data_IF_371269568088
#
_entry.id   IF_371269568088
#
_cell.length_a   1.000
_cell.length_b   1.000
_cell.length_c   1.000
_cell.angle_alpha   90.00
_cell.angle_beta   90.00
_cell.angle_gamma   90.00
#
_symmetry.space_group_name_H-M   'P 1'
#
loop_
_entity.id
_entity.type
_entity.pdbx_description
1 polymer ?
#
# COMPACT_ATOMS: atom_id res chain seq x y z
N UNK A 1 -9.31 9.99 -18.40
CA UNK A 1 -8.45 10.28 -18.16
C UNK A 1 -6.89 9.72 -19.33
N UNK A 2 -6.72 10.21 -19.89
CA UNK A 2 -5.21 9.31 -20.64
C UNK A 2 -4.10 8.69 -19.37
N UNK A 3 -3.54 7.34 -19.78
CA UNK A 3 -2.20 6.74 -19.67
C UNK A 3 -1.67 8.10 -18.86
N UNK A 4 -0.87 8.39 -17.67
CA UNK A 4 0.15 9.03 -17.39
C UNK A 4 1.65 8.40 -18.35
N UNK A 5 2.56 9.61 -18.24
CA UNK A 5 4.19 9.14 -18.65
C UNK A 5 4.46 8.80 -17.29
N UNK A 6 5.58 8.08 -17.70
CA UNK A 6 6.49 7.49 -16.56
C UNK A 6 7.21 8.69 -15.75
N UNK A 7 7.38 9.92 -17.10
CA UNK A 7 7.95 11.11 -15.51
C UNK A 7 7.01 11.66 -15.25
N UNK A 8 5.49 11.78 -15.57
CA UNK A 8 4.74 12.10 -15.05
C UNK A 8 4.22 11.48 -13.54
N UNK A 9 4.33 10.22 -13.40
CA UNK A 9 4.20 9.65 -12.70
C UNK A 9 5.14 9.62 -11.37
N UNK A 10 6.60 10.45 -11.80
CA UNK A 10 7.77 10.25 -10.78
C UNK A 10 7.36 11.30 -10.31
N UNK A 11 7.29 12.23 -11.13
CA UNK A 11 6.62 14.13 -10.53
C UNK A 11 5.56 14.09 -9.78
N UNK A 12 4.46 13.15 -10.00
CA UNK A 12 3.50 13.00 -8.85
C UNK A 12 3.47 12.39 -7.42
N UNK A 13 4.96 11.60 -7.56
CA UNK A 13 5.51 10.43 -6.52
C UNK A 13 6.32 11.47 -5.46
N UNK A 14 7.52 12.23 -6.27
CA UNK A 14 8.03 13.22 -5.46
C UNK A 14 6.87 14.17 -5.29
N UNK A 15 6.29 15.38 -5.60
CA UNK A 15 5.62 16.25 -4.85
C UNK A 15 5.32 15.26 -3.73
N UNK A 16 4.48 14.06 -3.57
CA UNK A 16 3.64 13.29 -2.43
C UNK A 16 4.56 12.96 -1.57
N UNK A 17 5.89 12.59 -2.19
CA UNK A 17 7.26 12.31 -0.70
C UNK A 17 7.34 13.44 -0.22
N UNK A 18 7.58 14.64 -0.61
CA UNK A 18 7.98 16.22 -0.29
C UNK A 18 6.83 16.60 0.35
N UNK A 19 5.64 17.26 -0.19
CA UNK A 19 4.88 18.03 0.27
C UNK A 19 3.73 17.50 0.94
N UNK A 20 3.60 16.00 0.70
CA UNK A 20 2.39 15.28 1.66
C UNK A 20 3.11 14.99 2.81
N UNK A 21 4.19 14.15 2.38
CA UNK A 21 4.10 12.80 3.86
C UNK A 21 6.19 13.51 4.28
N UNK A 22 6.38 14.67 3.61
CA UNK A 22 7.78 14.92 4.31
C UNK A 22 8.89 14.02 4.51
N UNK A 23 9.20 13.37 3.44
CA UNK A 23 10.24 11.94 3.35
C UNK A 23 11.29 12.28 2.47
N UNK A 24 12.27 11.24 2.66
CA UNK A 24 13.26 11.10 1.65
C UNK A 24 12.71 10.68 0.41
N UNK A 25 13.34 10.63 -0.98
CA UNK A 25 12.61 10.74 -2.52
C UNK A 25 12.86 9.67 -2.52
N UNK A 26 14.01 8.27 -1.61
CA UNK A 26 14.92 7.28 -2.38
C UNK A 26 14.48 6.03 -1.18
N UNK A 27 14.25 6.82 0.36
CA UNK A 27 14.03 5.78 1.34
C UNK A 27 12.62 4.75 1.28
N UNK A 28 12.62 3.57 1.75
CA UNK A 28 11.58 2.81 2.14
C UNK A 28 10.37 3.48 2.82
N UNK A 29 9.58 3.59 2.87
CA UNK A 29 8.60 4.32 3.66
C UNK A 29 7.34 3.23 4.38
N UNK A 30 7.03 3.76 5.83
CA UNK A 30 6.32 3.12 6.18
C UNK A 30 4.44 3.25 6.31
N UNK A 31 4.02 2.62 5.45
CA UNK A 31 2.36 2.76 5.15
C UNK A 31 1.43 3.39 6.66
N UNK A 32 1.74 2.51 7.61
CA UNK A 32 0.94 2.79 8.74
C UNK A 32 1.37 4.34 9.22
N UNK A 33 2.52 4.70 9.14
CA UNK A 33 2.96 5.94 9.52
C UNK A 33 3.03 7.13 8.41
N UNK A 34 2.57 6.96 6.96
CA UNK A 34 2.41 7.87 6.41
C UNK A 34 0.50 7.70 6.11
N UNK A 35 -0.57 6.85 6.64
CA UNK A 35 -1.97 6.75 6.95
C UNK A 35 -1.71 7.96 8.41
N UNK A 36 -0.98 7.59 9.45
CA UNK A 36 -1.58 8.15 10.44
C UNK A 36 -0.96 10.14 10.00
N UNK A 37 0.45 9.78 9.48
CA UNK A 37 0.39 11.54 9.23
C UNK A 37 -0.26 12.66 8.33
N UNK A 38 -0.91 11.39 7.31
CA UNK A 38 -1.93 12.27 6.25
C UNK A 38 -3.40 12.00 6.75
N UNK A 39 -3.06 12.00 8.63
CA UNK A 39 -4.61 12.13 8.76
C UNK A 39 -5.82 11.25 8.07
N UNK A 40 -5.44 9.89 7.26
CA UNK A 40 -6.50 9.28 6.32
C UNK A 40 -6.94 8.36 7.51
N UNK A 41 -7.84 7.81 7.82
CA UNK A 41 -8.74 7.16 8.17
C UNK A 41 -8.55 5.68 7.07
N UNK A 42 -7.89 4.65 7.92
CA UNK A 42 -7.93 3.68 7.64
C UNK A 42 -8.81 2.58 7.62
N UNK A 43 -9.32 1.59 7.58
CA UNK A 43 -10.00 0.49 8.59
C UNK A 43 -9.59 -1.03 7.29
N UNK A 44 -9.05 -2.04 8.15
CA UNK A 44 -8.63 -3.33 7.58
C UNK A 44 -9.59 -4.29 7.84
N UNK A 45 -10.44 -5.04 7.14
CA UNK A 45 -11.12 -5.82 7.42
C UNK A 45 -11.17 -6.93 6.07
N UNK A 46 -12.04 -7.95 6.59
CA UNK A 46 -12.02 -9.21 5.11
C UNK A 46 -12.89 -8.83 4.55
N UNK A 47 -13.08 -8.55 3.12
CA UNK A 47 -13.91 -8.39 2.58
C UNK A 47 -13.89 -9.77 1.20
N UNK A 48 -15.00 -9.38 0.13
CA UNK A 48 -15.05 -10.47 -0.66
C UNK A 48 -13.85 -10.69 -1.78
N UNK A 49 -13.88 -11.95 -2.26
CA UNK A 49 -12.82 -12.06 -3.43
C UNK A 49 -13.33 -11.10 -4.61
N UNK A 50 -12.10 -10.74 -4.70
CA UNK A 50 -11.32 -9.84 -5.93
C UNK A 50 -11.88 -8.11 -5.51
N UNK A 51 -12.18 -8.06 -4.08
CA UNK A 51 -11.69 -6.52 -3.75
C UNK A 51 -10.56 -6.44 -3.27
N UNK A 52 -9.92 -5.29 -4.25
CA UNK A 52 -8.76 -5.09 -2.98
C UNK A 52 -8.80 -4.21 -1.72
N UNK A 53 -9.31 -2.98 -1.92
CA UNK A 53 -9.64 -1.94 -1.34
C UNK A 53 -10.82 -0.85 -1.68
N UNK A 54 -11.06 0.26 -0.77
CA UNK A 54 -11.97 1.36 -1.56
C UNK A 54 -11.60 2.56 -0.99
N UNK A 55 -11.85 3.54 -1.53
CA UNK A 55 -11.14 4.85 -0.64
C UNK A 55 -12.35 5.79 -1.07
N UNK A 56 -12.90 6.65 -0.66
CA UNK A 56 -13.68 8.21 -0.46
C UNK A 56 -13.05 9.67 -0.01
N UNK A 57 -13.31 10.26 -0.63
CA UNK A 57 -12.95 11.79 0.04
C UNK A 57 -14.46 12.12 0.05
N UNK A 58 -14.42 12.81 1.18
CA UNK A 58 -15.63 13.76 1.78
C UNK A 58 -15.68 15.03 1.10
N UNK A 59 -16.76 15.70 1.02
CA UNK A 59 -16.78 17.49 0.52
C UNK A 59 -15.98 18.01 1.15
N UNK A 60 -15.56 17.38 2.89
CA UNK A 60 -15.31 18.66 4.01
C UNK A 60 -13.47 18.02 4.06
N UNK A 61 -12.98 17.26 2.39
CA UNK A 61 -11.55 17.16 2.54
C UNK A 61 -11.14 15.72 3.54
N UNK A 62 -12.12 15.12 4.16
CA UNK A 62 -11.97 14.14 5.09
C UNK A 62 -11.52 12.98 4.28
N UNK A 63 -10.47 12.16 4.32
CA UNK A 63 -10.01 11.00 3.64
C UNK A 63 -10.23 9.47 4.68
N UNK A 64 -11.44 8.79 3.99
CA UNK A 64 -11.20 7.30 4.16
C UNK A 64 -10.93 5.95 3.28
N UNK A 65 -10.34 4.83 3.64
CA UNK A 65 -9.86 4.18 2.82
C UNK A 65 -10.37 2.57 3.67
N UNK A 66 -11.14 1.62 3.21
CA UNK A 66 -10.93 -0.33 3.29
C UNK A 66 -10.18 -0.38 2.75
N UNK A 67 -9.99 -1.51 3.59
CA UNK A 67 -8.44 -2.78 2.63
C UNK A 67 -8.71 -3.62 2.89
N UNK A 68 -8.92 -4.47 2.04
CA UNK A 68 -8.99 -5.98 2.28
C UNK A 68 -8.08 -6.83 3.04
N UNK A 69 -8.30 -6.99 4.38
CA UNK A 69 -7.49 -7.98 5.77
C UNK A 69 -7.23 -9.53 5.07
N UNK A 70 -7.86 -10.25 3.57
CA UNK A 70 -7.73 -11.54 3.25
C UNK A 70 -6.46 -11.08 2.11
N UNK A 71 -6.05 -10.41 1.69
CA UNK A 71 -5.08 -10.11 1.06
C UNK A 71 -3.43 -10.31 1.97
N UNK A 72 -2.72 -10.47 1.03
CA UNK A 72 -1.04 -10.40 2.08
C UNK A 72 -1.18 -9.25 2.66
N UNK A 73 -0.09 -8.87 3.56
CA UNK A 73 0.33 -7.78 4.22
C UNK A 73 0.95 -7.17 3.11
N UNK A 74 1.70 -7.52 2.02
CA UNK A 74 2.81 -6.94 1.07
C UNK A 74 1.91 -6.24 0.10
N UNK A 75 0.66 -7.10 -0.42
CA UNK A 75 -0.09 -6.55 -1.15
C UNK A 75 -1.39 -5.39 -0.31
N UNK A 76 -1.41 -5.43 0.54
CA UNK A 76 -2.10 -4.47 1.30
C UNK A 76 -1.57 -3.14 1.51
N UNK A 77 -0.09 -3.05 1.75
CA UNK A 77 -0.04 -1.97 1.42
C UNK A 77 0.25 -1.15 0.23
N UNK A 78 0.51 -2.21 -1.34
CA UNK A 78 0.15 -1.73 -2.47
C UNK A 78 -0.78 -1.05 -2.83
N UNK A 79 -1.94 -1.75 -2.43
CA UNK A 79 -3.51 -1.52 -2.00
C UNK A 79 -3.96 0.41 -1.46
N UNK A 80 -2.89 0.38 -0.02
CA UNK A 80 -2.76 1.94 0.32
C UNK A 80 -2.19 2.63 -0.34
N UNK A 81 -1.12 2.27 -1.05
CA UNK A 81 -0.60 3.66 -2.40
C UNK A 81 -1.15 3.41 -3.29
N UNK A 82 -2.40 2.45 -4.01
CA UNK A 82 -3.06 2.83 -4.97
C UNK A 82 -3.79 3.90 -4.67
N UNK A 83 -4.73 3.68 -3.16
CA UNK A 83 -5.91 4.39 -2.86
C UNK A 83 -5.57 5.83 -2.64
N UNK A 84 -4.11 6.04 -2.15
CA UNK A 84 -3.47 7.23 -1.87
C UNK A 84 -3.69 7.97 -3.64
N UNK A 85 -3.42 7.32 -4.36
CA UNK A 85 -3.44 8.22 -5.84
C UNK A 85 -4.73 8.73 -5.92
N UNK A 86 -5.88 8.03 -6.17
CA UNK A 86 -7.05 8.38 -6.07
C UNK A 86 -7.88 9.66 -5.02
N UNK A 87 -7.66 9.46 -3.69
CA UNK A 87 -7.28 10.17 -2.93
C UNK A 87 -7.11 11.44 -3.34
N UNK A 88 -5.81 11.62 -3.78
CA UNK A 88 -5.18 12.58 -3.99
C UNK A 88 -5.02 13.38 -5.44
N UNK A 89 -5.17 12.56 -6.68
CA UNK A 89 -4.79 12.98 -7.98
C UNK A 89 -6.04 12.75 -8.56
N UNK A 90 -7.19 11.58 -8.08
CA UNK A 90 -8.18 11.55 -8.57
C UNK A 90 -9.12 12.76 -8.75
N UNK A 91 -10.15 12.47 -10.05
CA UNK A 91 -10.66 13.66 -10.15
C UNK A 91 -12.00 13.40 -9.65
N UNK A 92 -12.95 12.17 -9.08
CA UNK A 92 -13.69 11.48 -8.88
C UNK A 92 -13.93 11.99 -7.23
N UNK A 93 -14.80 12.48 -6.80
CA UNK A 93 -16.08 12.49 -5.31
C UNK A 93 -16.76 11.21 -5.04
N UNK A 94 -17.06 10.39 -5.93
CA UNK A 94 -17.76 9.39 -5.95
C UNK A 94 -16.55 8.33 -5.26
N UNK A 95 -17.70 7.07 -4.13
CA UNK A 95 -16.90 6.25 -3.97
C UNK A 95 -15.49 5.26 -5.00
N UNK A 96 -14.07 4.98 -4.92
CA UNK A 96 -13.30 4.42 -5.82
C UNK A 96 -13.68 3.02 -5.15
N UNK A 97 -13.51 2.11 -5.95
CA UNK A 97 -13.64 0.92 -5.46
C UNK A 97 -12.30 -0.02 -6.14
N UNK A 98 -11.65 -0.06 -5.80
CA UNK A 98 -10.27 -1.01 -6.18
C UNK A 98 -10.72 -2.28 -6.44
N UNK A 99 -10.45 -3.45 -7.86
CA UNK A 99 -10.13 -4.44 -7.50
C UNK A 99 -8.92 -4.89 -8.46
N UNK A 100 -8.99 -6.23 -8.54
CA UNK A 100 -8.08 -7.42 -8.89
C UNK A 100 -8.07 -7.09 -10.53
N UNK A 101 -7.05 -6.34 -11.28
CA UNK A 101 -6.58 -6.46 -12.61
C UNK A 101 -7.67 -5.39 -13.66
N UNK A 102 -7.94 -4.17 -12.45
CA UNK A 102 -8.26 -3.07 -13.33
C UNK A 102 -7.57 -2.73 -14.73
N UNK A 103 -8.20 -2.30 -16.00
CA UNK A 103 -7.65 -1.84 -16.90
C UNK A 103 -7.37 -0.79 -17.39
N UNK A 104 -8.35 0.02 -17.07
CA UNK A 104 -8.76 1.83 -17.13
C UNK A 104 -7.25 2.17 -16.92
N UNK A 105 -7.11 3.70 -17.95
CA UNK A 105 -6.20 4.32 -17.48
C UNK A 105 -5.89 4.82 -16.20
N UNK A 106 -7.05 5.04 -15.54
CA UNK A 106 -6.82 5.45 -13.81
C UNK A 106 -6.48 4.44 -13.14
N UNK A 107 -6.41 3.55 -13.07
CA UNK A 107 -6.15 2.18 -12.56
C UNK A 107 -4.72 1.62 -13.05
N UNK A 108 -4.34 2.16 -13.85
CA UNK A 108 -3.06 2.11 -14.39
C UNK A 108 -1.71 3.17 -13.85
N UNK A 109 -2.59 3.96 -13.89
CA UNK A 109 -2.06 5.30 -13.08
C UNK A 109 -2.06 5.33 -11.84
N UNK A 110 -2.65 4.72 -11.24
CA UNK A 110 -2.70 4.34 -9.72
C UNK A 110 -1.61 3.22 -9.08
N UNK A 111 -1.79 2.30 -10.15
CA UNK A 111 -0.76 0.90 -9.96
C UNK A 111 0.56 1.37 -10.11
N UNK A 112 1.05 2.63 -11.29
CA UNK A 112 2.27 2.79 -11.54
C UNK A 112 2.70 4.41 -10.34
N UNK A 113 1.95 4.49 -9.71
CA UNK A 113 2.08 5.89 -8.85
C UNK A 113 2.83 5.04 -7.25
N UNK A 114 1.51 3.97 -7.11
CA UNK A 114 1.96 2.91 -6.12
C UNK A 114 3.33 2.28 -5.79
N UNK A 115 3.15 1.98 -7.29
CA UNK A 115 4.67 0.98 -7.85
C UNK A 115 5.95 1.85 -7.35
N UNK A 116 5.89 3.25 -7.77
CA UNK A 116 7.25 3.67 -7.66
C UNK A 116 7.11 5.04 -6.66
N UNK A 117 5.81 5.34 -5.87
CA UNK A 117 6.15 5.41 -4.28
C UNK A 117 6.35 4.81 -3.07
N UNK A 118 6.07 3.20 -3.96
CA UNK A 118 6.54 2.20 -2.83
C UNK A 118 8.15 2.10 -2.77
N UNK A 119 8.54 1.79 -3.86
CA UNK A 119 9.97 1.32 -4.60
C UNK A 119 10.39 2.40 -4.96
N UNK A 120 10.97 3.83 -4.94
CA UNK A 120 11.99 4.41 -5.66
C UNK A 120 12.78 3.88 -6.63
N UNK A 121 13.13 4.43 -8.13
CA UNK A 121 14.00 3.29 -8.59
C UNK A 121 15.31 3.60 -7.85
N UNK A 122 15.88 4.54 -7.86
CA UNK A 122 17.26 4.85 -6.82
C UNK A 122 17.16 3.86 -5.90
N UNK A 123 16.47 3.99 -4.64
CA UNK A 123 15.85 3.47 -3.69
C UNK A 123 15.90 1.65 -3.95
N UNK A 124 15.55 1.20 -5.04
CA UNK A 124 15.50 -0.12 -5.34
C UNK A 124 17.18 -0.71 -5.41
N UNK A 125 17.55 0.02 -6.61
CA UNK A 125 18.85 0.08 -7.19
C UNK A 125 20.23 -0.19 -6.12
N UNK A 126 20.06 0.83 -5.03
CA UNK A 126 20.75 1.01 -3.21
C UNK A 126 20.63 -0.70 -3.18
N UNK A 127 19.68 -1.12 -2.83
CA UNK A 127 19.53 -2.68 -2.02
C UNK A 127 19.96 -3.48 -3.02
N UNK A 128 20.33 -3.58 -4.44
CA UNK A 128 20.74 -4.66 -5.52
C UNK A 128 22.52 -4.42 -4.76
N UNK A 129 22.91 -5.74 -5.32
CA UNK A 129 24.67 -5.68 -5.34
C UNK A 129 24.83 -5.54 -6.75
N UNK A 130 25.96 -4.33 -6.82
CA UNK A 130 26.81 -4.07 -8.09
C UNK A 130 26.52 -4.97 -9.01
N UNK A 131 26.93 -6.16 -8.70
CA UNK A 131 27.09 -7.58 -9.74
C UNK A 131 25.94 -7.83 -10.58
N UNK A 132 24.91 -7.91 -9.57
CA UNK A 132 23.62 -8.70 -9.75
C UNK A 132 22.87 -7.59 -10.60
N UNK A 133 22.93 -6.20 -10.38
CA UNK A 133 22.49 -5.05 -10.77
C UNK A 133 22.80 -5.30 -12.65
N UNK A 134 24.06 -5.04 -12.76
CA UNK A 134 25.17 -5.04 -13.88
C UNK A 134 24.53 -6.51 -14.54
N UNK A 135 24.32 -7.57 -14.43
CA UNK A 135 24.22 -8.75 -15.22
C UNK A 135 22.57 -8.82 -15.07
N UNK A 136 21.30 -8.26 -14.21
CA UNK A 136 20.19 -8.67 -14.37
C UNK A 136 19.97 -9.67 -13.55
N UNK A 137 20.66 -10.54 -13.21
CA UNK A 137 20.46 -11.96 -12.61
C UNK A 137 20.88 -11.68 -10.80
N UNK A 138 19.59 -11.38 -10.54
CA UNK A 138 19.32 -11.49 -8.96
C UNK A 138 18.84 -12.27 -8.63
N UNK A 139 19.34 -13.07 -6.95
CA UNK A 139 19.15 -13.81 -6.55
C UNK A 139 17.68 -13.67 -5.05
N UNK A 140 17.50 -15.00 -5.54
CA UNK A 140 16.47 -15.13 -4.30
C UNK A 140 16.41 -14.53 -2.81
N UNK A 141 17.71 -14.41 -2.48
CA UNK A 141 18.15 -13.50 -1.12
C UNK A 141 18.01 -12.18 -1.20
N UNK A 142 18.93 -11.84 -2.51
CA UNK A 142 18.20 -9.95 -2.18
C UNK A 142 17.29 -9.88 -2.88
N UNK A 143 16.12 -10.65 -3.42
CA UNK A 143 14.67 -10.30 -3.80
C UNK A 143 14.09 -10.60 -2.20
N UNK A 144 13.90 -11.40 -1.38
CA UNK A 144 13.45 -11.47 -0.10
C UNK A 144 14.17 -10.36 0.63
N UNK A 145 15.23 -9.88 0.88
CA UNK A 145 15.51 -8.74 1.56
C UNK A 145 15.21 -7.83 0.64
N UNK A 146 15.05 -7.50 -0.43
CA UNK A 146 14.42 -6.01 -0.83
C UNK A 146 12.63 -6.26 -0.52
N UNK A 147 11.74 -6.79 -0.71
CA UNK A 147 10.76 -6.96 -0.51
C UNK A 147 10.27 -6.59 1.31
N UNK A 148 10.91 -7.23 1.94
CA UNK A 148 11.08 -6.92 3.03
C UNK A 148 11.53 -5.25 3.48
N UNK A 149 12.18 -4.92 2.82
CA UNK A 149 13.13 -3.48 3.33
C UNK A 149 11.80 -2.37 2.36
N UNK A 150 11.12 -2.41 1.34
CA UNK A 150 10.22 -1.73 0.93
C UNK A 150 8.88 -2.08 1.12
N UNK A 151 8.91 -3.14 2.34
CA UNK A 151 7.30 -3.57 2.70
C UNK A 151 6.22 -4.39 1.76
N UNK A 152 6.61 -4.38 0.52
CA UNK A 152 6.10 -5.03 -0.89
C UNK A 152 6.06 -6.43 -1.15
N UNK A 153 5.06 -6.81 -1.30
CA UNK A 153 4.74 -8.04 -2.03
C UNK A 153 5.56 -9.07 -3.33
N UNK A 154 6.15 -10.11 -3.17
CA UNK A 154 6.67 -10.54 -4.44
C UNK A 154 6.51 -10.46 -5.78
N UNK A 155 4.68 -10.11 -6.38
CA UNK A 155 4.53 -10.06 -7.16
C UNK A 155 4.96 -8.55 -7.66
N UNK A 156 4.96 -7.29 -6.73
CA UNK A 156 4.78 -6.05 -6.99
C UNK A 156 6.56 -5.61 -7.08
N UNK A 157 7.36 -6.23 -6.53
CA UNK A 157 8.92 -5.77 -6.48
C UNK A 157 9.13 -6.98 -7.87
N UNK A 158 8.79 -7.89 -8.73
CA UNK A 158 8.45 -8.63 -9.83
C UNK A 158 8.62 -7.57 -11.17
N UNK A 159 7.56 -7.69 -10.86
CA UNK A 159 6.56 -6.08 -11.42
C UNK A 159 7.54 -5.39 -11.88
N UNK A 160 7.96 -4.17 -10.66
CA UNK A 160 8.70 -3.29 -10.47
C UNK A 160 10.07 -3.33 -11.08
N UNK A 161 10.94 -4.17 -11.23
CA UNK A 161 12.20 -4.93 -11.43
C UNK A 161 11.91 -4.56 -13.10
N UNK A 162 10.96 -5.33 -13.33
CA UNK A 162 10.60 -5.73 -14.85
C UNK A 162 10.59 -4.54 -16.25
N UNK A 163 9.69 -3.56 -15.18
CA UNK A 163 9.33 -2.35 -15.89
C UNK A 163 10.39 -1.12 -15.56
N UNK A 164 11.43 -1.88 -14.81
CA UNK A 164 12.66 -0.92 -15.08
C UNK A 164 13.79 -1.55 -15.49
N UNK A 165 13.01 -2.43 -15.96
CA UNK A 165 14.69 -3.03 -17.16
C UNK A 165 15.52 -3.65 -16.17
N UNK A 166 15.67 -4.05 -15.32
CA UNK A 166 16.42 -4.31 -14.35
C UNK A 166 16.54 -6.04 -14.29
N UNK A 167 15.50 -6.73 -14.75
CA UNK A 167 15.35 -7.90 -15.13
C UNK A 167 14.58 -7.97 -16.29
N UNK A 168 14.84 -8.90 -16.72
CA UNK A 168 14.35 -9.32 -18.28
C UNK A 168 12.98 -10.60 -17.75
N UNK A 169 12.18 -10.95 -19.01
CA UNK A 169 10.99 -11.70 -18.92
C UNK A 169 11.36 -13.39 -18.40
N UNK A 170 12.18 -13.84 -18.93
CA UNK A 170 12.84 -15.05 -18.60
C UNK A 170 12.97 -14.89 -16.70
N UNK A 171 13.75 -13.80 -16.68
CA UNK A 171 13.95 -13.64 -15.32
C UNK A 171 12.42 -14.14 -14.40
N UNK A 172 11.72 -13.13 -14.73
CA UNK A 172 10.66 -12.64 -14.34
C UNK A 172 9.32 -14.02 -14.48
N UNK A 173 9.46 -14.74 -15.27
CA UNK A 173 8.67 -16.24 -14.86
C UNK A 173 9.62 -16.78 -14.15
N UNK A 174 10.21 -17.22 -14.01
CA UNK A 174 11.26 -18.11 -13.01
C UNK A 174 10.80 -17.93 -12.07
N UNK A 175 11.16 -16.42 -11.38
CA UNK A 175 10.77 -15.86 -10.16
C UNK A 175 8.89 -15.85 -9.59
N UNK A 176 8.56 -15.65 -10.62
CA UNK A 176 6.60 -15.74 -10.45
C UNK A 176 6.40 -16.95 -10.14
N UNK A 177 6.87 -18.32 -10.53
CA UNK A 177 6.75 -19.59 -10.53
C UNK A 177 6.93 -20.12 -8.91
N UNK A 178 7.68 -19.42 -7.86
CA UNK A 178 8.11 -19.55 -6.87
C UNK A 178 6.94 -19.56 -6.13
N UNK A 179 6.95 -20.42 -4.54
CA UNK A 179 6.36 -20.44 -3.46
C UNK A 179 6.85 -19.35 -2.65
N UNK A 180 6.72 -18.39 -2.43
CA UNK A 180 7.56 -17.35 -2.12
C UNK A 180 7.46 -17.07 -0.26
N UNK A 181 6.43 -17.81 -0.10
CA UNK A 181 6.56 -17.99 1.43
C UNK A 181 7.11 -19.13 1.97
N UNK A 182 7.41 -20.28 1.18
CA UNK A 182 8.25 -21.36 1.36
C UNK A 182 10.03 -21.01 1.36
N UNK A 183 10.29 -20.34 0.10
CA UNK A 183 11.24 -19.94 -0.21
C UNK A 183 11.94 -18.55 1.36
N UNK A 184 10.76 -17.77 1.58
CA UNK A 184 11.21 -16.85 2.62
C UNK A 184 11.42 -18.00 3.93
N UNK A 185 10.83 -18.93 4.21
CA UNK A 185 11.54 -19.68 5.41
C UNK A 185 12.26 -20.37 5.64
N UNK A 186 12.79 -20.42 3.79
CA UNK A 186 14.15 -21.97 3.96
C UNK A 186 15.37 -20.50 4.09
N UNK A 187 15.12 -19.66 3.83
CA UNK A 187 16.13 -18.42 3.93
C UNK A 187 16.13 -17.97 5.73
N UNK A 188 15.30 -17.97 6.38
CA UNK A 188 14.77 -17.78 7.81
C UNK A 188 14.38 -16.36 8.08
N UNK A 189 13.53 -16.36 6.90
CA UNK A 189 12.93 -14.77 6.83
C UNK A 189 11.49 -14.76 7.98
N UNK A 190 10.71 -14.15 8.66
CA UNK A 190 9.41 -14.38 9.10
C UNK A 190 8.27 -13.99 7.72
N UNK A 191 7.68 -15.17 7.51
CA UNK A 191 6.66 -14.77 6.60
C UNK A 191 5.23 -14.08 6.14
N UNK A 192 5.10 -13.12 7.39
CA UNK A 192 4.24 -12.51 7.97
C UNK A 192 3.72 -11.40 6.55
N UNK A 193 5.05 -11.01 6.09
CA UNK A 193 4.63 -10.28 4.78
C UNK A 193 3.99 -10.59 3.84
N UNK A 194 3.90 -12.25 3.40
CA UNK A 194 3.51 -13.01 2.16
C UNK A 194 2.03 -13.80 3.08
N UNK A 195 1.37 -13.01 3.73
CA UNK A 195 0.38 -13.66 4.55
C UNK A 195 -0.91 -12.80 4.77
N UNK A 196 -2.55 -13.18 4.64
CA UNK A 196 -3.48 -12.19 5.44
C UNK A 196 -3.07 -11.63 6.48
N UNK A 197 -3.46 -10.46 7.05
CA UNK A 197 -2.85 -9.99 8.45
C UNK A 197 -3.44 -8.31 8.65
N UNK A 198 -3.54 -7.89 9.85
CA UNK A 198 -4.24 -6.40 9.66
C UNK A 198 -5.99 -6.54 10.13
N UNK A 199 -6.38 -7.08 10.10
CA UNK A 199 -7.78 -7.92 10.58
C UNK A 199 -8.11 -7.58 11.52
N UNK A 200 -9.34 -6.19 11.35
CA UNK A 200 -9.32 -5.24 12.71
C UNK A 200 -8.46 -4.25 12.99
N UNK A 201 -7.57 -3.67 11.96
CA UNK A 201 -6.47 -2.68 12.39
C UNK A 201 -7.52 -1.27 11.98
N UNK A 202 -7.14 -0.70 12.70
CA UNK A 202 -7.67 1.07 12.31
C UNK A 202 -6.67 1.64 12.90
N UNK A 203 -6.18 2.94 11.77
CA UNK A 203 -5.48 4.08 11.40
C UNK A 203 -6.42 5.25 11.61
N UNK A 204 -5.75 6.15 11.99
CA UNK A 204 -6.81 7.17 12.16
C UNK A 204 -7.39 7.83 13.61
N UNK A 205 -8.05 8.81 13.25
CA UNK A 205 -8.56 9.77 14.58
C UNK A 205 -10.16 9.10 14.95
N UNK A 206 -10.60 8.17 14.41
CA UNK A 206 -11.87 7.84 14.34
C UNK A 206 -12.51 7.64 15.75
N UNK A 207 -11.47 7.69 17.32
CA UNK A 207 -12.44 7.73 18.22
C UNK A 207 -12.67 9.39 18.31
N UNK A 208 -11.37 9.94 18.44
CA UNK A 208 -12.06 11.68 18.35
C UNK A 208 -12.78 11.81 17.46
N UNK A 209 -12.77 11.72 16.45
CA UNK A 209 -13.96 12.17 15.41
C UNK A 209 -15.53 12.00 15.89
N UNK A 210 -15.46 10.21 16.37
CA UNK A 210 -16.91 10.15 16.93
C UNK A 210 -17.15 11.08 18.20
N UNK A 211 -15.73 11.26 19.25
CA UNK A 211 -15.96 12.57 20.50
C UNK A 211 -16.96 13.31 19.94
N UNK A 212 -16.24 14.48 18.99
CA UNK A 212 -16.47 15.31 18.14
C UNK A 212 -17.89 15.17 17.76
N UNK A 213 -17.86 14.85 16.72
CA UNK A 213 -20.15 14.47 16.64
C UNK A 213 -20.93 14.03 17.66
N UNK A 214 -20.51 13.10 18.66
CA UNK A 214 -21.30 13.15 19.65
C UNK A 214 -21.43 14.07 20.75
N UNK A 215 -20.29 15.46 21.14
CA UNK A 215 -20.05 16.12 22.08
C UNK A 215 -20.90 17.56 20.91
N UNK A 216 -21.19 17.57 19.84
CA UNK A 216 -22.21 18.68 18.78
C UNK A 216 -23.87 17.51 18.98
N UNK A 217 -23.92 16.78 19.40
CA UNK A 217 -25.07 16.09 19.46
C UNK A 217 -25.54 15.96 18.28
N UNK A 218 -24.79 15.80 17.13
CA UNK A 218 -24.87 14.83 15.59
C UNK A 218 -25.03 13.21 15.69
N UNK A 219 -24.34 12.87 16.78
CA UNK A 219 -24.90 11.15 17.11
C UNK A 219 -25.24 11.01 18.06
N UNK A 220 -25.88 9.58 18.29
CA UNK A 220 -26.46 9.51 20.11
C UNK A 220 -25.26 8.69 20.71
N UNK A 221 -25.82 8.67 22.47
CA UNK A 221 -24.90 7.80 22.89
C UNK A 221 -24.82 6.53 22.75
N UNK A 222 -25.56 5.90 22.56
CA UNK A 222 -25.66 4.31 21.68
C UNK A 222 -24.46 4.32 20.96
N UNK A 223 -24.37 5.39 19.49
CA UNK A 223 -23.97 5.35 17.76
C UNK A 223 -22.36 5.51 18.43
N UNK A 224 -22.07 6.65 19.39
CA UNK A 224 -20.65 7.06 19.89
C UNK A 224 -19.99 5.46 20.71
N UNK A 225 -21.10 4.92 21.43
CA UNK A 225 -20.69 3.58 22.11
C UNK A 225 -20.05 2.50 21.24
N UNK A 226 -20.95 1.82 20.45
CA UNK A 226 -20.89 1.23 19.19
C UNK A 226 -19.84 1.65 18.18
N UNK A 227 -19.14 3.25 17.85
CA UNK A 227 -18.19 3.26 17.26
C UNK A 227 -17.07 2.67 18.00
N UNK A 228 -16.92 3.22 19.14
CA UNK A 228 -15.84 2.87 20.10
C UNK A 228 -15.96 1.36 20.59
N UNK A 229 -16.76 0.87 20.35
CA UNK A 229 -16.29 -1.13 20.59
C UNK A 229 -15.93 -1.49 19.23
N UNK A 230 -15.81 -0.76 18.49
CA UNK A 230 -15.02 -0.98 16.95
C UNK A 230 -13.86 -0.73 16.87
N UNK A 231 -13.10 -0.01 17.92
CA UNK A 231 -11.75 0.21 18.02
C UNK A 231 -11.50 -0.78 18.55
N UNK A 232 -9.70 -1.19 18.38
CA UNK A 232 -8.91 -2.45 19.60
C UNK A 232 -9.02 -1.99 20.64
N UNK A 233 -9.12 -2.77 21.64
CA UNK A 233 -9.25 -2.64 22.74
C UNK A 233 -7.77 -3.18 23.58
N UNK A 234 -7.28 -2.13 24.05
CA UNK A 234 -5.73 -2.40 24.75
C UNK A 234 -6.08 -3.75 25.27
N UNK A 235 -7.22 -4.88 25.86
CA UNK A 235 -7.37 -5.38 26.71
C UNK A 235 -7.23 -7.01 26.57
N UNK A 236 -6.81 -6.96 25.15
CA UNK A 236 -6.51 -8.39 23.99
C UNK A 236 -5.26 -8.84 24.17
N UNK A 237 -4.51 -8.25 24.30
CA UNK A 237 -2.84 -8.53 24.14
C UNK A 237 -2.38 -9.14 25.72
N UNK A 238 -3.00 -9.31 26.70
CA UNK A 238 -2.46 -9.97 27.99
C UNK A 238 -2.38 -11.72 27.51
#
# INVERSE_FOLDING_TARGET
MSRLSIATTERYTKDFRVNYIDTDLDSPINIKTVLTKLGVLALFRSLSEGLCGLSIRSTTDDRFMLINSNNNIGRQHFTVAHELYHLYYGTNTVPHICRLGGKEPEEVNADSFASALLMPEKGLIQQLPGEEYRSGKISMATLLRTERVFGVSHDALLIRLLKLHIINDATYQQFKSVTITSEAARYGYDTSLYRPGNNGLYIGTLGEMAKKEFDRGKISEGHYLEILNMLPNERQEA
#
